data_IF_838163248915
#
_entry.id   IF_838163248915
#
_cell.length_a   1.000
_cell.length_b   1.000
_cell.length_c   1.000
_cell.angle_alpha   90.00
_cell.angle_beta   90.00
_cell.angle_gamma   90.00
#
_symmetry.space_group_name_H-M   'P 1'
#
loop_
_entity.id
_entity.type
_entity.pdbx_description
1 polymer ?
#
# COMPACT_ATOMS: atom_id res chain seq x y z
N UNK A 1 -5.38 17.03 15.77
CA UNK A 1 -5.11 15.87 16.57
C UNK A 1 -5.93 15.19 14.61
N UNK A 2 -5.10 14.96 13.65
CA UNK A 2 -5.91 14.48 12.82
C UNK A 2 -6.04 13.12 13.43
N UNK A 3 -7.53 12.35 13.32
CA UNK A 3 -8.13 10.94 13.85
C UNK A 3 -7.49 10.28 12.46
N UNK A 4 -7.02 8.59 13.55
CA UNK A 4 -6.69 7.69 12.40
C UNK A 4 -7.80 7.32 11.15
N UNK A 5 -9.38 8.46 10.93
CA UNK A 5 -10.12 8.27 9.90
C UNK A 5 -9.26 8.82 8.87
N UNK A 6 -8.92 9.47 8.94
CA UNK A 6 -7.69 10.18 7.53
C UNK A 6 -7.14 9.18 7.43
N UNK A 7 -6.38 8.36 7.84
CA UNK A 7 -5.28 7.29 7.28
C UNK A 7 -6.61 5.92 6.67
N UNK A 8 -7.68 5.82 6.84
CA UNK A 8 -8.55 5.11 6.62
C UNK A 8 -8.70 4.60 4.79
N UNK A 9 -8.24 5.45 3.72
CA UNK A 9 -7.93 5.42 2.42
C UNK A 9 -6.37 4.44 2.61
N UNK A 10 -5.74 4.17 3.11
CA UNK A 10 -4.71 3.21 3.42
C UNK A 10 -5.15 1.51 3.33
N UNK A 11 -6.50 1.38 3.91
CA UNK A 11 -6.32 0.08 4.40
C UNK A 11 -6.05 -0.72 3.12
N UNK A 12 -6.72 -0.53 2.22
CA UNK A 12 -6.04 -1.72 0.96
C UNK A 12 -4.70 -2.11 1.00
N UNK A 13 -3.58 -1.64 1.84
CA UNK A 13 -2.17 -1.43 1.75
C UNK A 13 -1.61 -2.74 2.53
N UNK A 14 -2.98 -3.13 3.36
CA UNK A 14 -3.05 -4.24 4.07
C UNK A 14 -2.65 -5.62 2.97
N UNK A 15 -3.83 -5.82 1.75
CA UNK A 15 -3.53 -6.84 0.94
C UNK A 15 -3.82 -8.33 1.62
N UNK A 16 -4.92 -7.69 2.85
CA UNK A 16 -5.61 -9.07 3.26
C UNK A 16 -6.98 -9.65 2.09
N UNK A 17 -7.25 -8.60 1.73
CA UNK A 17 -8.82 -8.72 0.60
C UNK A 17 -7.33 -8.38 -1.30
N UNK A 18 -8.59 -8.48 -2.16
CA UNK A 18 -8.16 -7.84 -3.51
C UNK A 18 -9.17 -6.43 -3.37
N UNK A 19 -7.66 -5.34 -3.20
CA UNK A 19 -8.38 -4.21 -3.53
C UNK A 19 -9.26 -3.40 -4.60
N UNK A 20 -9.71 -2.70 -3.75
CA UNK A 20 -10.69 -2.40 -5.69
C UNK A 20 -10.02 -0.93 -5.90
N UNK A 21 -10.38 -0.46 -7.02
CA UNK A 21 -9.66 0.90 -8.00
C UNK A 21 -10.34 2.23 -7.29
N UNK A 22 -11.73 1.71 -6.80
CA UNK A 22 -12.23 3.23 -5.75
C UNK A 22 -11.35 3.71 -4.42
N UNK A 23 -10.67 2.38 -3.90
CA UNK A 23 -9.89 2.46 -2.55
C UNK A 23 -8.59 3.15 -2.99
N UNK A 24 -7.86 2.84 -4.03
CA UNK A 24 -6.82 3.48 -4.49
C UNK A 24 -6.81 5.02 -5.20
N UNK A 25 -8.05 5.25 -5.33
CA UNK A 25 -8.24 6.75 -6.12
C UNK A 25 -8.49 7.52 -4.83
N UNK A 26 -9.27 7.02 -3.69
CA UNK A 26 -9.14 7.30 -2.75
C UNK A 26 -8.09 8.17 -1.44
N UNK A 27 -6.85 6.72 -2.21
CA UNK A 27 -5.85 7.05 -1.31
C UNK A 27 -4.94 7.89 -2.38
N UNK A 28 -4.77 7.77 -3.55
CA UNK A 28 -4.61 8.99 -4.85
C UNK A 28 -4.45 10.41 -4.23
N UNK A 29 -6.15 10.85 -4.19
CA UNK A 29 -6.93 12.15 -3.74
C UNK A 29 -5.83 12.53 -2.47
N UNK A 30 -5.75 11.62 -1.72
CA UNK A 30 -5.28 12.18 -0.31
C UNK A 30 -3.91 12.61 -0.71
N UNK A 31 -3.11 11.80 -1.35
CA UNK A 31 -1.74 11.87 -1.45
C UNK A 31 -1.03 13.17 -2.56
N UNK A 32 -2.37 13.39 -3.63
CA UNK A 32 -1.73 14.64 -3.27
C UNK A 32 -2.10 15.96 -2.97
N UNK A 33 -2.96 15.67 -2.35
CA UNK A 33 -3.63 16.67 -0.96
C UNK A 33 -1.96 16.91 -0.21
N UNK A 34 -1.51 15.46 0.05
CA UNK A 34 -0.22 15.83 0.34
C UNK A 34 0.97 16.60 -0.29
N UNK A 35 0.71 16.76 -1.78
CA UNK A 35 2.22 17.23 -2.35
C UNK A 35 2.87 16.28 -2.91
N UNK A 36 2.32 14.56 -2.72
CA UNK A 36 3.04 13.48 -3.42
C UNK A 36 2.18 13.67 -4.67
N UNK A 37 2.75 13.59 -6.04
CA UNK A 37 2.61 13.55 -7.76
C UNK A 37 2.13 11.97 -7.63
N UNK A 38 1.23 11.93 -8.04
CA UNK A 38 0.73 10.27 -8.78
C UNK A 38 0.30 10.37 -10.22
N UNK A 39 0.74 9.84 -10.50
CA UNK A 39 0.27 9.16 -12.37
C UNK A 39 -0.94 8.54 -12.05
N UNK A 40 -2.12 8.58 -12.15
CA UNK A 40 -3.30 8.16 -12.18
C UNK A 40 -3.64 7.04 -12.86
N UNK A 41 -3.46 7.24 -14.36
CA UNK A 41 -3.53 6.62 -15.57
C UNK A 41 -2.57 5.45 -15.11
N UNK A 42 -1.48 5.79 -15.06
CA UNK A 42 -0.03 4.71 -14.57
C UNK A 42 -0.26 3.58 -13.53
N UNK A 43 -1.12 4.54 -12.63
CA UNK A 43 -1.07 4.03 -11.40
C UNK A 43 -1.93 2.44 -11.37
N UNK A 44 -3.09 2.79 -12.59
CA UNK A 44 -4.38 2.14 -12.55
C UNK A 44 -3.99 0.83 -13.49
N UNK A 45 -2.53 0.97 -14.26
CA UNK A 45 -2.00 0.02 -15.25
C UNK A 45 -1.60 -0.70 -14.08
N UNK A 46 -0.80 -0.72 -13.45
CA UNK A 46 -0.16 -1.12 -11.83
C UNK A 46 -0.92 -1.82 -11.00
N UNK A 47 -1.90 -0.92 -10.40
CA UNK A 47 -2.99 -1.85 -9.80
C UNK A 47 -3.57 -2.84 -10.52
N UNK A 48 -3.81 -2.66 -12.06
CA UNK A 48 -4.15 -4.17 -12.45
C UNK A 48 -3.09 -5.62 -12.59
N UNK A 49 -1.78 -4.63 -12.56
CA UNK A 49 -0.48 -5.96 -12.24
C UNK A 49 -0.93 -6.35 -10.75
N UNK A 50 -1.32 -5.55 -10.09
CA UNK A 50 -1.06 -5.81 -8.43
C UNK A 50 -2.65 -6.77 -8.15
N UNK A 51 -3.15 -6.63 -8.78
CA UNK A 51 -4.54 -7.54 -8.65
C UNK A 51 -4.46 -8.43 -8.71
N UNK A 52 -3.82 -8.68 -10.16
CA UNK A 52 -3.31 -10.20 -10.73
C UNK A 52 -3.36 -10.81 -9.62
N UNK A 53 -1.47 -10.10 -9.05
CA UNK A 53 -0.42 -10.73 -8.18
C UNK A 53 -1.25 -11.54 -7.15
N UNK A 54 -2.36 -10.36 -6.64
CA UNK A 54 -2.72 -10.81 -4.68
C UNK A 54 -4.03 -12.14 -5.46
N UNK A 55 -4.83 -11.75 -6.82
CA UNK A 55 -5.35 -13.07 -6.97
C UNK A 55 -4.75 -14.10 -7.12
N UNK A 56 -3.52 -14.10 -7.63
CA UNK A 56 -2.83 -15.17 -7.66
C UNK A 56 -2.07 -16.26 -6.29
N UNK A 57 -2.04 -15.05 -5.62
CA UNK A 57 -1.35 -14.90 -4.47
C UNK A 57 -2.77 -15.62 -3.44
N UNK A 58 -3.97 -15.50 -3.47
CA UNK A 58 -4.84 -15.90 -2.16
C UNK A 58 -4.89 -17.05 -2.10
N UNK A 59 -4.83 -17.85 -2.68
CA UNK A 59 -4.90 -19.56 -2.07
C UNK A 59 -3.50 -19.86 -1.87
N UNK A 60 -2.48 -18.97 -1.79
CA UNK A 60 -1.01 -19.50 -1.30
C UNK A 60 -1.63 -19.03 0.57
N UNK A 61 -1.31 -20.22 1.60
CA UNK A 61 -1.67 -20.28 2.84
C UNK A 61 -0.45 -19.18 3.46
N UNK A 62 0.63 -19.44 2.94
CA UNK A 62 2.00 -18.77 3.57
C UNK A 62 1.34 -16.94 2.83
N UNK A 63 1.40 -16.78 2.30
CA UNK A 63 0.89 -15.65 1.77
C UNK A 63 -0.02 -15.05 2.98
N UNK A 64 -0.88 -15.41 3.35
CA UNK A 64 -2.06 -14.93 3.92
C UNK A 64 -1.60 -14.60 5.63
N UNK A 65 -0.36 -15.00 6.01
CA UNK A 65 0.85 -15.21 7.40
C UNK A 65 1.67 -13.94 6.88
N UNK A 66 1.71 -13.16 6.06
CA UNK A 66 2.63 -12.23 5.45
C UNK A 66 2.31 -11.42 6.20
N UNK A 67 3.08 -10.25 7.08
CA UNK A 67 2.26 -8.76 7.21
C UNK A 67 2.72 -7.97 5.84
N UNK A 68 2.15 -6.92 6.11
CA UNK A 68 1.73 -6.32 5.10
C UNK A 68 3.04 -5.25 4.08
N UNK A 69 4.14 -5.20 4.85
CA UNK A 69 5.46 -4.94 4.30
C UNK A 69 6.29 -5.99 3.37
N UNK A 70 5.64 -6.71 3.90
CA UNK A 70 6.47 -8.54 3.62
C UNK A 70 5.82 -8.69 2.35
N UNK A 71 4.28 -8.52 2.13
CA UNK A 71 3.75 -9.23 1.06
C UNK A 71 3.85 -8.22 -0.32
N UNK A 72 4.02 -6.64 0.26
CA UNK A 72 4.48 -5.52 -0.70
C UNK A 72 5.76 -5.94 -1.00
N UNK A 73 7.01 -6.18 -0.38
CA UNK A 73 8.15 -6.56 -0.31
C UNK A 73 8.41 -7.91 -1.49
N UNK A 74 7.26 -8.94 -1.36
CA UNK A 74 7.25 -9.77 -2.51
C UNK A 74 6.47 -9.60 -3.39
N UNK A 75 5.51 -8.28 -3.70
CA UNK A 75 5.05 -8.14 -5.05
C UNK A 75 6.04 -7.53 -5.94
N UNK A 76 6.94 -6.33 -5.14
CA UNK A 76 8.34 -5.35 -5.79
C UNK A 76 9.61 -6.37 -6.50
N UNK A 77 9.91 -7.68 -5.50
CA UNK A 77 10.61 -8.73 -5.84
C UNK A 77 9.64 -9.07 -7.05
N UNK A 78 9.03 -9.70 -7.14
CA UNK A 78 8.13 -10.08 -8.38
C UNK A 78 7.79 -9.57 -9.73
N UNK A 79 8.10 -8.14 -9.44
CA UNK A 79 7.50 -7.67 -10.69
C UNK A 79 9.10 -7.30 -11.15
N UNK A 80 8.50 -7.39 -12.66
CA UNK A 80 10.03 -7.44 -13.53
C UNK A 80 10.96 -6.10 -14.12
N UNK A 81 10.45 -4.84 -13.80
CA UNK A 81 10.32 -3.47 -14.17
C UNK A 81 10.27 -2.63 -13.55
N UNK A 82 10.61 -1.52 -13.12
CA UNK A 82 10.34 -0.08 -12.05
C UNK A 82 8.95 0.38 -12.49
N UNK A 83 8.86 0.11 -13.75
CA UNK A 83 7.65 1.21 -14.55
C UNK A 83 6.30 0.37 -14.51
N UNK A 84 6.49 -0.98 -13.75
CA UNK A 84 5.32 -1.59 -13.33
C UNK A 84 4.87 -1.87 -12.16
N UNK A 85 5.85 -0.81 -11.76
CA UNK A 85 5.12 -0.67 -10.16
C UNK A 85 5.51 0.83 -9.70
N UNK A 86 6.48 1.76 -10.50
CA UNK A 86 7.05 3.16 -10.08
C UNK A 86 5.89 4.17 -8.75
N UNK A 87 4.42 4.09 -9.46
CA UNK A 87 3.22 5.18 -8.79
C UNK A 87 2.83 4.53 -7.45
N UNK A 88 3.01 2.83 -7.47
CA UNK A 88 2.27 1.80 -6.28
C UNK A 88 3.57 2.10 -5.02
N UNK A 89 4.78 2.05 -5.95
CA UNK A 89 6.01 2.20 -4.96
C UNK A 89 6.27 3.89 -4.30
N UNK A 90 5.83 4.66 -5.01
CA UNK A 90 5.51 5.89 -3.94
C UNK A 90 4.35 5.90 -3.27
N UNK A 91 3.40 5.39 -3.24
CA UNK A 91 1.95 4.58 -2.22
C UNK A 91 2.88 4.19 -1.12
N UNK A 92 3.37 3.01 -1.27
CA UNK A 92 3.92 2.63 -0.30
C UNK A 92 5.51 2.86 0.73
N UNK A 93 5.73 3.71 -0.30
CA UNK A 93 6.64 4.42 0.72
C UNK A 93 6.16 5.48 1.31
N UNK A 94 5.50 6.15 1.00
CA UNK A 94 4.33 6.98 2.11
C UNK A 94 3.89 6.31 3.06
N UNK A 95 2.91 5.51 2.86
CA UNK A 95 2.38 4.94 4.17
C UNK A 95 3.36 4.07 4.63
N UNK A 96 4.97 3.53 4.27
CA UNK A 96 5.88 2.75 5.20
C UNK A 96 6.37 4.13 5.88
N UNK A 97 6.80 5.25 4.91
CA UNK A 97 7.50 6.27 5.94
C UNK A 97 7.29 6.80 7.18
N UNK A 98 5.67 6.75 6.63
CA UNK A 98 5.02 7.63 7.99
C UNK A 98 5.52 6.71 9.28
N UNK A 99 6.33 6.99 10.22
CA UNK A 99 6.43 6.49 11.49
C UNK A 99 5.33 6.03 12.30
N UNK A 100 4.93 4.74 12.99
CA UNK A 100 3.83 4.25 13.76
C UNK A 100 3.54 5.23 14.57
N UNK A 101 3.06 6.55 14.49
CA UNK A 101 2.87 7.61 15.22
C UNK A 101 1.75 7.57 16.60
N UNK A 102 1.41 6.33 17.07
CA UNK A 102 0.54 5.64 17.81
C UNK A 102 1.23 4.71 18.42
N UNK A 103 1.90 3.64 17.91
CA UNK A 103 2.68 2.63 18.92
C UNK A 103 4.06 2.88 19.40
N UNK A 104 4.17 4.10 19.55
CA UNK A 104 5.57 4.79 19.99
C UNK A 104 5.32 5.69 20.89
N UNK A 105 4.39 5.25 21.75
CA UNK A 105 4.37 6.45 23.46
C UNK A 105 4.53 5.14 24.42
N UNK A 106 4.22 4.46 24.69
CA UNK A 106 4.88 3.08 26.08
C UNK A 106 5.72 1.87 25.33
N UNK A 107 6.50 2.45 25.25
CA UNK A 107 7.91 1.48 25.40
C UNK A 107 9.16 1.41 25.62
N UNK A 108 9.46 3.16 26.04
CA UNK A 108 10.53 3.81 26.46
C UNK A 108 10.25 4.32 28.18
N UNK A 109 9.89 3.89 29.23
CA UNK A 109 10.01 3.39 30.58
C UNK A 109 9.55 2.25 30.84
N UNK A 110 10.99 1.40 31.15
CA UNK A 110 11.61 0.87 32.27
C UNK A 110 13.31 0.53 31.95
#
# INVERSE_FOLDING_TARGET
MASLQEFSCFAWMALSETPSWSDVEACITYLIEKGVEIDDIRCFDQFNNLKKFVEASSDEEEFQHLLSHQKWTKYFLKAKAIECYSELLKIAQFFFAIPPHGLIIERFLY
#
